data_IF_072378135456
#
_entry.id   IF_072378135456
#
_cell.length_a   1.000
_cell.length_b   1.000
_cell.length_c   1.000
_cell.angle_alpha   90.00
_cell.angle_beta   90.00
_cell.angle_gamma   90.00
#
_symmetry.space_group_name_H-M   'P 1'
#
loop_
_entity.id
_entity.type
_entity.pdbx_description
1 polymer ?
#
# COMPACT_ATOMS: atom_id res chain seq x y z
N UNK A 1 8.42 7.03 4.98
CA UNK A 1 8.25 5.64 4.92
C UNK A 1 8.09 6.45 3.11
N UNK A 2 8.47 5.79 1.69
CA UNK A 2 8.58 6.05 0.64
C UNK A 2 7.57 4.85 0.22
N UNK A 3 6.27 5.03 -0.60
CA UNK A 3 5.45 3.73 -1.49
C UNK A 3 5.29 4.46 -2.54
N UNK A 4 6.11 3.47 -3.96
CA UNK A 4 6.23 3.48 -4.85
C UNK A 4 4.97 2.75 -5.69
N UNK A 5 4.34 2.79 -5.95
CA UNK A 5 3.29 1.86 -6.93
C UNK A 5 3.46 2.05 -8.74
N UNK A 6 3.40 0.64 -9.31
CA UNK A 6 2.92 0.60 -10.26
C UNK A 6 1.83 0.16 -11.24
N UNK A 7 0.77 1.13 -10.74
CA UNK A 7 -0.48 0.11 -12.05
C UNK A 7 -0.38 -0.24 -13.21
N UNK A 8 -1.40 -0.95 -13.57
CA UNK A 8 -1.11 -1.42 -15.18
C UNK A 8 -1.32 -0.30 -16.41
N UNK A 9 -2.14 0.72 -15.87
CA UNK A 9 -1.70 1.55 -16.59
C UNK A 9 -0.99 2.92 -16.02
N UNK A 10 -0.91 3.53 -16.66
CA UNK A 10 0.36 4.62 -16.84
C UNK A 10 0.21 5.62 -15.77
N UNK A 11 -0.78 5.36 -14.60
CA UNK A 11 -0.28 5.96 -13.25
C UNK A 11 0.29 5.64 -12.40
N UNK A 12 1.82 6.37 -11.75
CA UNK A 12 2.16 6.14 -11.17
C UNK A 12 1.94 6.68 -9.79
N UNK A 13 2.28 6.16 -8.62
CA UNK A 13 1.68 6.86 -7.51
C UNK A 13 3.14 6.62 -6.85
N UNK A 14 3.61 8.09 -5.99
CA UNK A 14 5.01 8.30 -5.27
C UNK A 14 4.61 9.13 -4.11
N UNK A 15 4.72 8.30 -2.50
CA UNK A 15 4.32 8.79 -1.97
C UNK A 15 5.53 8.86 -0.59
N UNK A 16 5.72 9.69 -0.51
CA UNK A 16 7.06 10.12 0.64
C UNK A 16 6.80 10.32 2.03
N UNK A 17 5.86 10.09 2.22
CA UNK A 17 4.95 10.45 3.54
C UNK A 17 4.04 9.10 4.12
N UNK A 18 4.07 7.87 3.92
CA UNK A 18 3.03 7.41 4.28
C UNK A 18 3.15 6.99 6.06
N UNK A 19 2.06 7.32 6.44
CA UNK A 19 1.68 6.30 8.06
C UNK A 19 0.49 6.04 7.92
N UNK A 20 0.67 5.74 9.16
CA UNK A 20 -0.36 4.58 9.95
C UNK A 20 -1.84 5.31 9.74
N UNK A 21 -1.95 6.36 9.03
CA UNK A 21 -3.63 6.07 8.46
C UNK A 21 -3.47 6.10 6.69
N UNK A 22 -4.75 5.50 6.18
CA UNK A 22 -4.85 5.20 5.08
C UNK A 22 -5.54 6.27 4.30
N UNK A 23 -4.49 5.66 3.38
CA UNK A 23 -4.61 6.73 2.14
C UNK A 23 -4.76 6.58 0.87
N UNK A 24 -5.34 7.19 0.05
CA UNK A 24 -6.11 6.74 -1.08
C UNK A 24 -4.39 6.83 -2.06
N UNK A 25 -4.91 5.72 -3.15
CA UNK A 25 -3.38 5.64 -4.46
C UNK A 25 -4.28 6.70 -5.66
N UNK A 26 -3.78 6.74 -6.48
CA UNK A 26 -4.06 7.56 -7.33
C UNK A 26 -5.11 8.06 -8.20
N UNK A 27 -5.98 6.56 -8.13
CA UNK A 27 -6.89 6.65 -8.93
C UNK A 27 -8.34 6.26 -8.14
N UNK A 28 -9.01 7.61 -8.23
CA UNK A 28 -10.91 7.72 -7.86
C UNK A 28 -11.72 5.90 -8.44
N UNK A 29 -11.31 4.75 -8.08
CA UNK A 29 -12.25 4.26 -8.40
C UNK A 29 -10.95 2.83 -8.75
N UNK A 30 -11.66 1.47 -9.32
CA UNK A 30 -10.85 0.73 -9.43
C UNK A 30 -9.88 0.89 -9.99
N UNK A 31 -8.61 0.26 -9.55
CA UNK A 31 -7.63 0.08 -9.90
C UNK A 31 -6.59 -1.28 -9.36
N UNK A 32 -5.70 -1.73 -10.05
CA UNK A 32 -4.86 -2.76 -10.36
C UNK A 32 -3.07 -2.64 -9.09
N UNK A 33 -3.10 -3.32 -8.31
CA UNK A 33 -1.65 -3.55 -7.93
C UNK A 33 -1.13 -4.78 -8.35
N UNK A 34 0.14 -3.81 -9.55
CA UNK A 34 0.82 -4.84 -10.29
C UNK A 34 2.17 -4.71 -9.73
N UNK A 35 2.70 -3.89 -8.95
CA UNK A 35 3.89 -3.91 -8.18
C UNK A 35 4.34 -3.00 -7.93
N UNK A 36 5.63 -2.56 -7.50
CA UNK A 36 6.48 -1.27 -6.94
C UNK A 36 7.11 -1.56 -5.94
N UNK A 37 7.61 -0.61 -4.76
CA UNK A 37 8.41 -0.78 -3.75
C UNK A 37 8.05 0.15 -3.04
N UNK A 38 8.33 -0.13 -1.48
CA UNK A 38 8.64 0.67 -0.32
C UNK A 38 10.05 0.37 0.34
N UNK A 39 10.18 1.65 1.26
CA UNK A 39 11.19 1.98 1.91
C UNK A 39 11.01 2.03 3.27
N UNK A 40 11.86 1.61 4.41
CA UNK A 40 11.21 1.31 5.85
C UNK A 40 12.59 2.26 6.49
N UNK A 41 12.23 3.38 6.42
CA UNK A 41 13.51 4.28 7.12
C UNK A 41 14.00 3.91 8.73
N UNK A 42 12.44 3.20 9.40
CA UNK A 42 12.82 2.96 11.20
C UNK A 42 13.62 2.42 11.04
N UNK A 43 13.51 2.33 12.62
CA UNK A 43 14.66 1.05 13.25
C UNK A 43 13.69 -0.59 13.65
N UNK A 44 12.54 -0.66 13.51
CA UNK A 44 11.59 -1.33 13.39
C UNK A 44 11.06 -1.93 12.25
N UNK A 45 10.92 -3.13 12.39
CA UNK A 45 9.80 -3.94 11.01
C UNK A 45 8.43 -3.22 11.28
N UNK A 46 7.62 -2.74 9.46
CA UNK A 46 6.76 -2.47 9.35
C UNK A 46 5.75 -2.81 8.63
N UNK A 47 5.19 -2.93 8.34
CA UNK A 47 3.88 -3.44 7.88
C UNK A 47 3.23 -2.75 6.56
N UNK A 48 3.13 -2.91 5.49
CA UNK A 48 2.54 -2.35 4.31
C UNK A 48 0.92 -2.89 3.86
N UNK A 49 -0.21 -2.50 3.88
CA UNK A 49 -1.11 -2.85 4.22
C UNK A 49 -1.95 -2.01 3.18
N UNK A 50 -2.49 -3.07 2.04
CA UNK A 50 -3.15 -2.48 1.02
C UNK A 50 -4.48 -2.86 0.97
N UNK A 51 -5.68 -2.14 0.82
CA UNK A 51 -6.77 -1.91 1.03
C UNK A 51 -7.86 -1.94 -0.36
N UNK A 52 -9.14 -2.59 -0.48
CA UNK A 52 -9.91 -2.63 -1.96
C UNK A 52 -11.17 -1.87 -1.00
N UNK A 53 -11.09 -0.29 -0.74
CA UNK A 53 -11.48 0.91 -0.23
C UNK A 53 -11.21 1.99 -0.09
N UNK A 54 -12.06 3.09 -0.47
CA UNK A 54 -11.46 4.10 -0.37
C UNK A 54 -10.88 4.64 1.33
N UNK A 55 -10.15 5.37 1.50
CA UNK A 55 -9.36 5.66 2.73
C UNK A 55 -10.32 6.16 3.97
N UNK A 56 -11.17 6.42 3.63
CA UNK A 56 -12.06 7.24 4.23
C UNK A 56 -13.16 5.59 5.02
N UNK A 57 -12.96 4.89 4.54
CA UNK A 57 -14.02 3.56 4.54
C UNK A 57 -13.16 2.57 5.74
N UNK A 58 -11.79 2.66 6.07
CA UNK A 58 -10.82 1.88 5.96
C UNK A 58 -10.63 1.99 7.83
N UNK A 59 -10.73 1.26 8.43
CA UNK A 59 -10.61 1.26 9.69
C UNK A 59 -9.19 -0.32 9.87
N UNK A 60 -8.03 0.71 10.44
CA UNK A 60 -6.91 0.04 10.88
C UNK A 60 -7.73 -1.47 11.87
N UNK A 61 -7.12 -2.24 11.78
CA UNK A 61 -7.46 -3.73 12.78
C UNK A 61 -8.55 -4.24 12.35
N UNK A 62 -9.64 -3.72 11.83
CA UNK A 62 -10.52 -3.98 11.67
C UNK A 62 -11.09 -4.30 10.01
N UNK A 63 -10.63 -3.65 8.83
CA UNK A 63 -10.32 -3.75 7.54
C UNK A 63 -9.50 -4.87 7.04
N UNK A 64 -10.30 -5.73 6.55
CA UNK A 64 -9.01 -7.00 6.13
C UNK A 64 -8.06 -6.12 4.58
N UNK A 65 -7.01 -5.92 4.51
CA UNK A 65 -6.09 -5.74 3.92
C UNK A 65 -6.13 -7.11 2.88
N UNK A 66 -6.27 -6.65 1.72
CA UNK A 66 -6.30 -7.87 0.54
C UNK A 66 -4.59 -8.03 -0.34
N UNK A 67 -3.60 -7.10 0.44
CA UNK A 67 -2.03 -7.60 0.40
C UNK A 67 -1.62 -6.77 1.74
N UNK A 68 -0.97 -7.76 2.11
CA UNK A 68 -0.03 -7.61 3.35
C UNK A 68 1.36 -8.04 2.96
N UNK A 69 2.42 -7.11 3.54
CA UNK A 69 3.83 -6.98 3.34
C UNK A 69 4.94 -6.65 4.30
N UNK A 70 5.12 -7.35 4.87
CA UNK A 70 6.60 -6.93 6.03
C UNK A 70 7.72 -6.13 5.54
N UNK A 71 7.81 -5.06 5.80
CA UNK A 71 9.56 -4.16 5.66
C UNK A 71 10.25 -4.26 6.83
N UNK A 72 11.47 -5.23 7.18
CA UNK A 72 12.60 -4.79 7.68
C UNK A 72 12.88 -3.36 7.85
N UNK A 73 13.62 -2.87 9.48
CA UNK A 73 14.03 -1.77 9.86
C UNK A 73 14.72 -1.47 8.44
N UNK A 74 15.21 -0.37 8.46
CA UNK A 74 15.75 0.72 7.60
C UNK A 74 16.77 -0.38 6.13
N UNK A 75 14.95 -0.79 5.44
CA UNK A 75 15.45 -2.05 4.28
C UNK A 75 14.13 -1.35 3.39
N UNK A 76 14.97 -1.20 2.18
CA UNK A 76 13.52 -1.58 1.32
C UNK A 76 13.18 -2.63 0.70
N UNK A 77 11.74 -3.02 0.09
CA UNK A 77 11.06 -4.41 -0.17
C UNK A 77 10.34 -3.98 -1.54
N UNK A 78 10.33 -4.80 -2.44
CA UNK A 78 9.55 -4.87 -3.75
C UNK A 78 8.23 -4.94 -3.13
N UNK A 79 7.15 -4.17 -4.11
CA UNK A 79 5.63 -4.68 -4.22
C UNK A 79 5.40 -5.88 -5.19
N UNK A 80 5.28 -6.90 -4.69
CA UNK A 80 5.41 -8.02 -5.66
C UNK A 80 4.25 -9.55 -5.41
N UNK A 81 2.99 -8.79 -5.64
CA UNK A 81 2.02 -9.65 -5.85
C UNK A 81 2.21 -10.86 -6.76
N UNK A 82 2.02 -12.06 -6.39
CA UNK A 82 2.17 -13.08 -7.62
C UNK A 82 1.40 -12.77 -8.45
N UNK A 83 -0.20 -11.75 -8.34
CA UNK A 83 -0.82 -11.90 -10.12
C UNK A 83 -0.90 -10.28 -9.68
N UNK A 84 -1.62 -9.49 -10.56
CA UNK A 84 -2.11 -8.36 -10.39
C UNK A 84 -2.97 -8.39 -9.89
N UNK A 85 -3.50 -8.01 -8.48
CA UNK A 85 -4.59 -7.87 -7.49
C UNK A 85 -5.24 -6.52 -7.42
N UNK A 86 -6.66 -6.87 -8.37
CA UNK A 86 -7.79 -5.93 -8.32
C UNK A 86 -8.34 -5.51 -7.21
N UNK A 87 -8.24 -3.78 -6.88
CA UNK A 87 -9.44 -3.15 -6.30
C UNK A 87 -10.55 -2.95 -7.04
N UNK A 88 -11.48 -3.56 -6.66
CA UNK A 88 -12.84 -3.22 -7.49
C UNK A 88 -13.14 -1.79 -7.06
N UNK A 89 -13.50 -1.62 -5.31
CA UNK A 89 -13.62 -0.21 -4.95
C UNK A 89 -12.94 1.13 -5.06
N UNK A 90 -11.31 0.74 -4.65
CA UNK A 90 -10.43 1.60 -4.74
C UNK A 90 -9.42 1.25 -4.11
N UNK A 91 -8.19 1.34 -4.31
CA UNK A 91 -7.18 1.49 -3.90
C UNK A 91 -6.44 1.99 -3.11
N UNK A 92 -6.15 1.75 -1.65
CA UNK A 92 -5.75 2.55 -0.56
C UNK A 92 -4.76 1.49 0.50
N UNK A 93 -4.38 2.34 1.20
CA UNK A 93 -3.07 1.69 2.01
C UNK A 93 -2.86 3.04 3.24
N UNK A 94 -2.10 1.48 4.19
CA UNK A 94 -1.50 2.50 5.42
C UNK A 94 -0.08 1.42 5.54
N UNK A 95 0.26 1.94 6.25
CA UNK A 95 1.78 1.49 7.21
C UNK A 95 1.50 1.56 8.74
N UNK A 96 1.95 0.34 9.31
CA UNK A 96 0.99 -0.10 10.48
C UNK A 96 2.25 -0.98 11.19
N UNK A 97 2.37 -0.77 12.71
CA UNK A 97 3.18 -1.73 13.37
C UNK A 97 3.52 -3.37 13.58
N UNK A 98 1.91 -3.42 13.17
CA UNK A 98 2.01 -4.96 13.45
C UNK A 98 0.26 -5.41 12.50
#
# INVERSE_FOLDING_TARGET
MIVDIFPKHTLAHHDLSVTNTAENGPRNGPAWLVGGDVYNPGASVAYLQVFDAAAADVTLGTTVAVYTLAIPATSAVLIDPPRPLLCSTRLSYAITAT
#
